data_IF_130956882217
#
_entry.id   IF_130956882217
#
_cell.length_a   1.000
_cell.length_b   1.000
_cell.length_c   1.000
_cell.angle_alpha   90.00
_cell.angle_beta   90.00
_cell.angle_gamma   90.00
#
_symmetry.space_group_name_H-M   'P 1'
#
loop_
_entity.id
_entity.type
_entity.pdbx_description
1 polymer ?
#
# COMPACT_ATOMS: atom_id res chain seq x y z
N UNK A 1 58.82 64.68 -13.08
CA UNK A 1 58.78 63.20 -12.39
C UNK A 1 57.68 62.60 -11.56
N UNK A 2 56.96 61.92 -11.97
CA UNK A 2 56.10 61.02 -11.26
C UNK A 2 55.71 59.60 -11.79
N UNK A 3 56.23 59.05 -10.85
CA UNK A 3 56.66 57.49 -10.10
C UNK A 3 55.77 56.49 -10.68
N UNK A 4 55.49 55.32 -11.57
CA UNK A 4 55.27 54.29 -12.13
C UNK A 4 54.87 53.40 -10.99
N UNK A 5 54.22 52.87 -9.77
CA UNK A 5 54.41 51.80 -8.73
C UNK A 5 53.22 51.66 -7.83
N UNK A 6 51.95 50.76 -9.17
CA UNK A 6 51.54 50.40 -7.96
C UNK A 6 50.12 49.70 -8.55
N UNK A 7 50.85 49.03 -9.87
CA UNK A 7 50.11 48.20 -10.42
C UNK A 7 50.56 46.87 -10.69
N UNK A 8 51.72 46.10 -9.75
CA UNK A 8 52.28 44.58 -9.95
C UNK A 8 51.54 44.18 -8.73
N UNK A 9 50.93 44.58 -7.90
CA UNK A 9 50.54 44.08 -6.52
C UNK A 9 49.42 42.48 -6.86
N UNK A 10 48.85 42.84 -7.45
CA UNK A 10 47.20 42.34 -7.87
C UNK A 10 47.14 41.03 -8.86
N UNK A 11 48.43 41.15 -9.93
CA UNK A 11 48.39 39.53 -10.58
C UNK A 11 48.51 38.25 -9.88
N UNK A 12 49.41 38.11 -8.79
CA UNK A 12 49.74 37.11 -8.02
C UNK A 12 48.72 36.16 -6.99
N UNK A 13 47.84 36.74 -6.98
CA UNK A 13 46.79 36.23 -6.12
C UNK A 13 45.64 34.93 -6.88
N UNK A 14 45.82 35.11 -7.88
CA UNK A 14 44.85 34.41 -8.78
C UNK A 14 45.30 32.78 -9.15
N UNK A 15 46.43 32.33 -8.68
CA UNK A 15 47.38 31.23 -9.09
C UNK A 15 47.15 30.03 -8.20
N UNK A 16 46.38 30.18 -6.79
CA UNK A 16 46.43 29.41 -6.10
C UNK A 16 44.68 29.09 -5.35
N UNK A 17 43.78 28.46 -6.66
CA UNK A 17 42.79 28.02 -6.54
C UNK A 17 42.64 26.52 -7.32
N UNK A 18 43.89 25.57 -7.10
CA UNK A 18 44.05 24.28 -7.10
C UNK A 18 44.49 23.42 -6.15
N UNK A 19 43.45 23.32 -5.17
CA UNK A 19 43.99 22.76 -4.07
C UNK A 19 43.11 21.38 -4.22
N UNK A 20 43.73 20.37 -4.34
CA UNK A 20 43.17 19.05 -3.99
C UNK A 20 42.16 18.57 -4.17
N UNK A 21 41.65 17.73 -5.19
CA UNK A 21 40.38 16.69 -5.00
C UNK A 21 41.04 15.40 -4.93
N UNK A 22 41.46 15.25 -3.68
CA UNK A 22 42.53 13.81 -2.91
C UNK A 22 40.75 12.59 -3.20
N UNK A 23 40.47 12.31 -4.74
CA UNK A 23 39.60 11.34 -4.26
C UNK A 23 40.58 10.06 -4.59
N UNK A 24 41.08 8.82 -3.98
CA UNK A 24 42.02 8.47 -4.68
C UNK A 24 41.82 6.96 -5.48
N UNK A 25 40.73 7.24 -6.16
CA UNK A 25 40.31 6.19 -6.78
C UNK A 25 39.59 6.86 -8.05
N UNK A 26 39.97 8.01 -8.64
CA UNK A 26 39.82 9.15 -10.20
C UNK A 26 41.00 8.16 -10.95
N UNK A 27 40.50 7.35 -12.16
CA UNK A 27 41.08 6.98 -12.83
C UNK A 27 42.02 5.66 -12.97
N UNK A 28 41.30 4.59 -12.06
CA UNK A 28 41.88 3.62 -11.49
C UNK A 28 41.26 2.84 -12.68
N UNK A 29 41.67 1.63 -13.41
CA UNK A 29 40.87 0.59 -13.93
C UNK A 29 39.92 -0.30 -12.59
N UNK A 30 39.03 -0.32 -12.63
CA UNK A 30 37.95 -1.44 -12.06
C UNK A 30 38.62 -2.49 -11.96
N UNK A 31 38.64 -2.76 -10.82
CA UNK A 31 39.68 -3.82 -10.65
C UNK A 31 38.66 -4.96 -10.25
N UNK A 32 38.30 -6.42 -10.79
CA UNK A 32 37.10 -7.12 -10.86
C UNK A 32 37.21 -7.83 -9.32
N UNK A 33 36.80 -7.89 -8.02
CA UNK A 33 37.27 -8.34 -6.50
C UNK A 33 38.03 -7.35 -5.58
N UNK A 34 38.02 -6.34 -6.24
CA UNK A 34 38.34 -5.06 -5.12
C UNK A 34 37.07 -4.85 -4.30
N UNK A 35 37.16 -4.78 -3.07
CA UNK A 35 35.68 -4.88 -2.01
C UNK A 35 35.79 -2.96 -1.71
N UNK A 36 36.78 -2.80 -1.82
CA UNK A 36 36.66 -1.05 -1.99
C UNK A 36 35.45 -0.35 -3.27
N UNK A 37 35.58 -1.03 -4.36
CA UNK A 37 35.04 -1.01 -5.36
C UNK A 37 33.51 -1.04 -5.14
N UNK A 38 32.87 -2.22 -4.71
CA UNK A 38 31.83 -2.59 -4.30
C UNK A 38 30.91 -1.60 -3.50
N UNK A 39 30.04 -0.64 -4.19
CA UNK A 39 29.59 0.08 -3.77
C UNK A 39 27.76 -0.90 -3.11
N UNK A 40 28.11 -0.61 -1.79
CA UNK A 40 27.36 -1.77 -1.07
C UNK A 40 26.10 -0.98 -0.31
N UNK A 41 25.23 -0.93 -1.11
CA UNK A 41 23.89 -0.22 -1.05
C UNK A 41 23.70 -0.77 0.49
N UNK A 42 23.34 -0.35 1.80
CA UNK A 42 22.76 -0.65 2.53
C UNK A 42 21.17 -0.14 2.74
N UNK A 43 21.27 0.71 2.34
CA UNK A 43 19.49 0.95 2.72
C UNK A 43 18.75 0.28 2.19
N UNK A 44 17.85 -0.91 2.84
CA UNK A 44 16.89 -1.59 2.35
C UNK A 44 15.81 -0.90 1.57
N UNK A 45 15.42 0.13 1.23
CA UNK A 45 14.68 0.93 0.89
C UNK A 45 14.88 0.75 -1.17
N UNK A 46 16.09 0.74 -1.33
CA UNK A 46 17.04 0.31 -3.13
C UNK A 46 16.73 -0.99 -3.29
N UNK A 47 16.91 -1.86 -1.97
CA UNK A 47 16.87 -3.70 -2.46
C UNK A 47 16.04 -4.25 -2.47
N UNK A 48 14.84 -3.63 -2.76
CA UNK A 48 13.41 -4.60 -2.73
C UNK A 48 13.17 -5.10 -3.70
N UNK A 49 13.31 -6.55 -3.93
CA UNK A 49 13.22 -7.75 -4.69
C UNK A 49 11.64 -7.41 -5.46
N UNK A 50 11.74 -7.59 -6.76
CA UNK A 50 10.11 -7.29 -7.63
C UNK A 50 9.73 -8.41 -7.99
N UNK A 51 10.64 -9.60 -7.65
CA UNK A 51 9.49 -11.04 -7.67
C UNK A 51 8.96 -11.18 -6.92
N UNK A 52 7.43 -11.55 -7.36
CA UNK A 52 6.61 -12.60 -6.75
C UNK A 52 7.11 -13.85 -6.01
N UNK A 53 7.09 -14.51 -5.13
CA UNK A 53 7.66 -15.41 -4.76
C UNK A 53 6.41 -16.52 -5.20
N UNK A 54 6.69 -17.64 -6.45
CA UNK A 54 5.50 -18.28 -6.49
C UNK A 54 5.46 -19.68 -5.70
N UNK A 55 4.85 -19.79 -4.83
CA UNK A 55 4.72 -20.76 -4.09
C UNK A 55 3.64 -21.81 -4.95
N UNK A 56 3.93 -22.74 -5.75
CA UNK A 56 3.40 -23.74 -6.09
C UNK A 56 2.27 -24.43 -5.17
N UNK A 57 1.07 -24.81 -5.27
CA UNK A 57 0.15 -24.91 -4.59
C UNK A 57 0.31 -26.67 -4.49
N UNK A 58 0.74 -27.41 -4.00
CA UNK A 58 0.79 -28.95 -3.88
C UNK A 58 -0.49 -29.47 -3.65
N UNK A 59 -0.93 -30.14 -4.67
CA UNK A 59 -2.10 -31.01 -4.58
C UNK A 59 -2.01 -31.56 -3.41
N UNK A 60 -3.73 -31.81 -3.01
CA UNK A 60 -3.89 -32.81 -1.85
C UNK A 60 -4.17 -33.81 -2.25
N UNK A 61 -4.44 -35.35 -2.01
CA UNK A 61 -4.57 -36.83 -2.53
C UNK A 61 -6.21 -36.87 -2.33
N UNK A 62 -6.97 -37.75 -2.98
CA UNK A 62 -8.10 -37.65 -2.76
C UNK A 62 -8.32 -39.04 -1.96
N UNK A 63 -9.57 -38.78 -1.35
CA UNK A 63 -9.96 -39.99 -0.44
C UNK A 63 -11.23 -40.54 -0.93
N UNK A 64 -11.09 -41.88 -0.50
CA UNK A 64 -11.66 -43.07 -0.91
C UNK A 64 -12.91 -43.34 -0.30
N UNK A 65 -13.84 -43.76 -1.18
CA UNK A 65 -15.38 -43.82 -0.44
C UNK A 65 -15.79 -45.23 0.05
N UNK A 66 -16.49 -45.18 0.95
CA UNK A 66 -18.02 -45.86 1.21
C UNK A 66 -17.53 -47.47 2.01
N UNK A 67 -18.34 -48.14 2.70
CA UNK A 67 -19.53 -48.01 2.60
C UNK A 67 -20.90 -47.85 3.66
N UNK A 68 -21.76 -48.10 3.67
CA UNK A 68 -23.05 -48.34 4.38
C UNK A 68 -22.91 -50.04 4.45
N UNK A 69 -24.50 -50.22 5.36
CA UNK A 69 -25.22 -51.43 5.21
C UNK A 69 -26.62 -50.86 6.06
N UNK A 70 -27.34 -51.44 5.15
CA UNK A 70 -28.88 -52.11 5.26
C UNK A 70 -29.39 -52.60 6.72
N UNK A 71 -30.22 -52.08 6.85
CA UNK A 71 -32.11 -52.48 6.94
C UNK A 71 -31.79 -53.89 8.02
N UNK A 72 -32.81 -53.74 9.29
CA UNK A 72 -34.26 -54.54 9.30
C UNK A 72 -35.36 -54.04 10.22
N UNK A 73 -36.21 -53.75 10.09
CA UNK A 73 -37.36 -54.63 10.85
C UNK A 73 -38.01 -53.35 11.84
N UNK A 74 -39.28 -53.54 11.97
CA UNK A 74 -40.30 -52.48 12.70
C UNK A 74 -40.50 -53.35 14.19
N UNK A 75 -40.75 -52.53 15.20
CA UNK A 75 -42.38 -51.93 15.54
C UNK A 75 -42.84 -51.40 16.37
N UNK A 76 -43.60 -50.65 16.75
CA UNK A 76 -44.93 -50.47 17.59
C UNK A 76 -45.26 -49.02 18.01
N UNK A 77 -46.05 -48.07 17.47
CA UNK A 77 -46.89 -47.29 18.48
C UNK A 77 -46.84 -46.58 19.93
N UNK A 78 -46.59 -45.36 20.41
CA UNK A 78 -47.69 -44.88 20.82
C UNK A 78 -47.25 -43.06 20.22
N UNK A 79 -48.62 -42.29 20.64
CA UNK A 79 -48.67 -41.01 20.76
C UNK A 79 -48.43 -40.17 21.82
N UNK A 80 -47.87 -39.21 21.51
CA UNK A 80 -47.82 -38.35 22.55
C UNK A 80 -48.02 -36.64 21.79
N UNK A 81 -48.70 -36.02 20.85
CA UNK A 81 -48.71 -34.64 20.49
C UNK A 81 -48.23 -33.57 21.93
N UNK A 82 -47.07 -33.09 21.79
CA UNK A 82 -46.94 -31.71 22.99
C UNK A 82 -46.17 -30.56 21.58
N UNK A 83 -46.69 -29.71 21.19
CA UNK A 83 -46.78 -28.51 21.06
C UNK A 83 -45.31 -27.94 21.06
N UNK A 84 -45.09 -27.20 19.65
CA UNK A 84 -44.06 -26.21 19.15
C UNK A 84 -43.75 -25.30 20.79
N UNK A 85 -42.21 -25.50 20.77
CA UNK A 85 -41.49 -24.33 21.19
C UNK A 85 -40.67 -23.72 19.92
N UNK A 86 -40.32 -22.70 19.31
CA UNK A 86 -39.73 -22.20 18.58
C UNK A 86 -38.43 -22.04 19.56
N UNK A 87 -36.87 -22.87 19.21
CA UNK A 87 -36.02 -22.35 19.38
C UNK A 87 -35.50 -21.34 18.95
N UNK A 88 -35.38 -20.64 19.80
CA UNK A 88 -34.50 -18.98 19.59
C UNK A 88 -33.40 -19.29 18.42
N UNK A 89 -32.94 -19.18 18.03
CA UNK A 89 -32.19 -19.09 17.17
C UNK A 89 -30.83 -18.72 17.99
N UNK A 90 -29.56 -18.62 17.66
CA UNK A 90 -28.71 -17.40 18.75
C UNK A 90 -28.71 -16.41 17.53
N UNK A 91 -28.66 -15.22 18.19
CA UNK A 91 -28.75 -14.23 17.46
C UNK A 91 -27.62 -13.69 16.79
N UNK A 92 -28.03 -14.21 15.22
CA UNK A 92 -27.17 -13.28 14.51
C UNK A 92 -26.60 -12.02 14.70
N UNK A 93 -25.22 -11.93 14.66
CA UNK A 93 -24.61 -10.40 15.05
C UNK A 93 -25.66 -9.47 14.34
N UNK A 94 -26.28 -8.62 14.64
CA UNK A 94 -26.73 -7.39 13.65
C UNK A 94 -25.89 -6.72 13.32
N UNK A 95 -25.81 -6.82 11.90
CA UNK A 95 -24.84 -5.57 11.02
C UNK A 95 -25.05 -4.21 11.37
N UNK A 96 -24.05 -3.66 12.10
CA UNK A 96 -24.30 -2.36 12.47
C UNK A 96 -24.93 -1.68 11.29
N UNK A 97 -25.68 -1.23 11.48
CA UNK A 97 -26.93 -0.06 10.46
C UNK A 97 -26.14 1.42 9.96
N UNK A 98 -25.07 1.43 10.20
CA UNK A 98 -24.63 2.90 10.22
C UNK A 98 -24.08 3.06 8.35
N UNK A 99 -24.28 4.14 8.31
CA UNK A 99 -24.19 4.11 6.55
C UNK A 99 -22.42 4.02 6.64
N UNK A 100 -21.66 3.36 5.75
CA UNK A 100 -20.60 2.97 5.95
C UNK A 100 -20.52 2.19 4.90
N UNK A 101 -19.20 1.23 4.92
CA UNK A 101 -18.62 0.00 3.85
C UNK A 101 -18.57 -0.98 5.02
N UNK A 102 -19.70 -2.34 5.00
CA UNK A 102 -19.78 -3.32 5.67
C UNK A 102 -19.14 -4.35 4.74
N UNK A 103 -18.46 -4.92 5.69
CA UNK A 103 -17.84 -6.36 4.99
C UNK A 103 -18.05 -7.76 5.90
N UNK A 104 -19.16 -8.46 5.74
CA UNK A 104 -19.30 -9.61 6.52
C UNK A 104 -18.60 -10.50 5.79
N UNK A 105 -17.56 -10.96 6.22
CA UNK A 105 -16.67 -12.20 6.22
C UNK A 105 -17.25 -13.69 7.00
N UNK A 106 -16.91 -14.80 6.63
CA UNK A 106 -17.97 -15.72 7.78
C UNK A 106 -17.30 -15.77 9.45
N UNK A 107 -16.90 -15.38 9.65
CA UNK A 107 -15.82 -15.44 10.96
C UNK A 107 -16.03 -14.02 11.66
N UNK A 108 -16.31 -12.59 10.79
CA UNK A 108 -16.07 -11.23 11.20
C UNK A 108 -16.67 -10.73 10.48
N UNK A 109 -17.50 -9.85 11.14
CA UNK A 109 -17.83 -8.43 10.39
C UNK A 109 -17.18 -7.00 10.31
N UNK A 110 -16.88 -6.40 9.31
CA UNK A 110 -16.15 -5.04 9.39
C UNK A 110 -16.93 -4.18 8.75
N UNK A 111 -16.89 -2.90 9.44
CA UNK A 111 -17.71 -1.81 9.03
C UNK A 111 -16.60 -0.69 9.45
N UNK A 112 -16.45 0.25 8.31
CA UNK A 112 -15.92 1.27 8.14
C UNK A 112 -17.11 2.48 7.57
N UNK A 113 -17.28 3.28 8.64
CA UNK A 113 -18.98 4.06 8.63
C UNK A 113 -18.13 5.41 7.73
N UNK A 114 -19.33 6.16 7.50
CA UNK A 114 -19.09 7.11 6.39
C UNK A 114 -18.55 7.53 5.36
N UNK A 115 -18.29 5.97 4.59
CA UNK A 115 -17.22 5.95 3.46
C UNK A 115 -18.60 5.60 2.23
N UNK A 116 -18.43 5.67 1.16
CA UNK A 116 -19.05 5.50 0.17
C UNK A 116 -17.92 4.58 -0.34
N UNK A 117 -18.60 3.33 -1.02
CA UNK A 117 -17.56 2.46 -2.10
C UNK A 117 -18.20 1.79 -2.81
N UNK A 118 -17.61 1.59 -4.05
CA UNK A 118 -18.24 0.73 -5.01
C UNK A 118 -17.30 -0.85 -5.33
N UNK A 119 -17.59 -2.09 -5.11
CA UNK A 119 -17.41 -3.87 -5.67
C UNK A 119 -17.02 -3.66 -6.92
N UNK A 120 -15.82 -3.98 -7.35
CA UNK A 120 -15.10 -4.28 -8.52
C UNK A 120 -16.05 -5.28 -9.40
N UNK A 121 -16.17 -6.46 -8.14
CA UNK A 121 -17.17 -7.82 -8.70
C UNK A 121 -18.50 -8.03 -7.79
N UNK A 122 -19.30 -8.97 -7.76
CA UNK A 122 -19.62 -9.50 -6.88
C UNK A 122 -18.75 -10.86 -6.27
N UNK A 123 -18.62 -10.76 -4.93
CA UNK A 123 -17.50 -10.97 -3.84
C UNK A 123 -18.14 -12.59 -3.10
N UNK A 124 -17.92 -13.38 -2.59
CA UNK A 124 -18.91 -14.64 -1.85
C UNK A 124 -17.48 -14.09 -0.57
N UNK A 125 -17.95 -13.06 0.38
CA UNK A 125 -17.18 -13.15 1.44
C UNK A 125 -17.36 -13.61 2.39
N UNK A 126 -18.37 -15.00 2.04
CA UNK A 126 -17.88 -15.92 3.17
C UNK A 126 -17.26 -17.22 3.05
N UNK A 127 -16.42 -16.98 1.13
CA UNK A 127 -15.47 -17.89 1.50
C UNK A 127 -14.10 -17.22 1.46
N UNK A 128 -14.27 -16.06 1.29
CA UNK A 128 -12.98 -15.47 0.56
C UNK A 128 -11.88 -14.62 1.93
N UNK A 129 -11.13 -14.83 1.88
CA UNK A 129 -10.12 -13.86 3.26
C UNK A 129 -9.36 -12.75 2.43
N UNK A 130 -10.19 -12.33 1.41
CA UNK A 130 -10.62 -10.50 1.58
C UNK A 130 -11.09 -10.13 0.28
N UNK A 131 -11.33 -8.80 0.46
CA UNK A 131 -12.30 -7.88 -0.40
C UNK A 131 -11.80 -6.77 -0.53
N UNK A 132 -12.02 -6.34 -1.67
CA UNK A 132 -11.46 -5.00 -2.65
C UNK A 132 -12.61 -4.05 -3.08
N UNK A 133 -12.46 -2.81 -3.18
CA UNK A 133 -13.25 -2.17 -3.07
C UNK A 133 -12.74 -0.50 -3.65
N UNK A 134 -13.10 0.55 -4.23
CA UNK A 134 -13.08 1.32 -5.00
C UNK A 134 -13.62 2.74 -3.76
N UNK A 135 -12.79 3.45 -3.50
CA UNK A 135 -13.71 4.80 -2.80
C UNK A 135 -14.09 5.10 -3.62
N UNK A 136 -15.61 5.95 -3.79
CA UNK A 136 -16.45 7.07 -4.24
C UNK A 136 -16.40 8.53 -3.62
N UNK A 137 -16.42 7.98 -2.52
CA UNK A 137 -16.37 9.41 -1.73
C UNK A 137 -16.21 8.97 -0.24
N UNK A 138 -16.03 9.94 0.67
CA UNK A 138 -15.74 10.16 2.26
C UNK A 138 -14.57 10.27 2.67
N UNK A 139 -14.53 10.68 4.10
CA UNK A 139 -12.81 10.90 4.48
C UNK A 139 -11.96 9.17 5.25
N UNK A 140 -11.26 8.71 5.12
CA UNK A 140 -10.80 7.72 5.33
C UNK A 140 -9.71 7.78 6.67
N UNK A 141 -8.93 9.31 6.56
CA UNK A 141 -7.94 9.67 7.41
C UNK A 141 -8.86 9.94 8.49
N UNK A 142 -8.78 9.93 10.03
CA UNK A 142 -9.15 9.61 11.06
C UNK A 142 -10.35 9.33 11.40
N UNK A 143 -11.08 8.04 10.77
CA UNK A 143 -12.16 7.78 10.91
C UNK A 143 -12.08 6.48 11.43
N UNK A 144 -12.74 5.40 11.47
CA UNK A 144 -12.78 4.22 12.38
C UNK A 144 -13.15 2.61 12.04
N UNK A 145 -12.20 1.60 12.02
CA UNK A 145 -12.98 0.25 11.79
C UNK A 145 -13.86 -0.27 12.92
N UNK A 146 -14.67 -0.48 12.67
CA UNK A 146 -15.50 -1.19 13.41
C UNK A 146 -15.79 -3.06 13.53
N UNK A 147 -15.11 -3.81 14.68
CA UNK A 147 -15.17 -5.53 14.00
C UNK A 147 -16.53 -5.64 14.83
N UNK A 148 -17.14 -6.86 14.17
CA UNK A 148 -18.27 -7.81 15.22
C UNK A 148 -18.85 -9.02 14.48
N UNK A 149 -18.51 -9.89 15.76
CA UNK A 149 -18.68 -11.24 15.21
C UNK A 149 -17.55 -12.02 16.37
N UNK A 150 -16.21 -13.00 15.40
CA UNK A 150 -15.44 -13.45 16.22
C UNK A 150 -14.36 -12.16 16.83
N UNK A 151 -13.55 -13.28 17.62
CA UNK A 151 -12.88 -11.99 18.75
C UNK A 151 -11.73 -11.52 17.98
N UNK A 152 -11.65 -10.52 17.77
CA UNK A 152 -10.20 -9.79 16.96
C UNK A 152 -9.24 -9.86 17.74
N UNK A 153 -7.96 -10.16 17.18
CA UNK A 153 -6.70 -9.99 18.40
C UNK A 153 -5.71 -8.43 17.66
N UNK A 154 -5.79 -8.69 16.57
CA UNK A 154 -5.11 -7.28 15.83
C UNK A 154 -5.54 -7.01 14.36
N UNK A 155 -5.49 -5.50 14.33
CA UNK A 155 -6.16 -4.75 13.19
C UNK A 155 -4.40 -4.19 12.68
N UNK A 156 -4.08 -4.26 11.12
CA UNK A 156 -3.16 -3.93 10.95
C UNK A 156 -3.67 -3.44 9.85
N UNK A 157 -2.85 -2.00 9.41
CA UNK A 157 -2.85 -0.76 8.03
C UNK A 157 -1.49 -1.13 7.80
N UNK A 158 -1.83 -1.30 5.94
CA UNK A 158 -0.73 -0.38 4.89
C UNK A 158 -1.24 -0.15 3.85
N UNK A 159 -0.58 1.07 3.19
CA UNK A 159 -0.98 1.92 2.28
C UNK A 159 -0.31 2.44 1.14
N UNK A 160 -0.61 2.43 -0.04
CA UNK A 160 0.13 2.86 -0.94
C UNK A 160 0.38 4.40 -1.79
N UNK A 161 1.15 4.57 -1.55
CA UNK A 161 1.29 6.24 -2.48
C UNK A 161 1.95 6.04 -3.74
N UNK A 162 1.69 7.18 -4.59
CA UNK A 162 2.11 7.32 -5.73
C UNK A 162 2.64 8.80 -5.65
N UNK A 163 3.44 9.54 -6.20
CA UNK A 163 3.78 10.96 -6.67
C UNK A 163 3.24 11.21 -7.82
N UNK A 164 2.31 12.92 -7.91
CA UNK A 164 2.17 13.20 -9.01
C UNK A 164 2.83 14.40 -9.07
N UNK A 165 2.33 14.68 -10.24
CA UNK A 165 3.29 16.36 -10.33
C UNK A 165 1.99 17.45 -10.69
N UNK A 166 1.73 18.45 -9.62
CA UNK A 166 0.68 19.06 -10.08
C UNK A 166 0.91 20.82 -10.11
N UNK A 167 0.68 21.11 -11.44
CA UNK A 167 0.95 22.30 -11.55
C UNK A 167 -0.08 23.15 -12.66
N UNK A 168 0.14 24.05 -13.04
CA UNK A 168 -0.88 24.92 -14.39
C UNK A 168 -1.29 23.80 -15.82
N UNK A 169 -0.48 22.93 -16.07
CA UNK A 169 -0.69 21.76 -16.84
C UNK A 169 -1.69 20.58 -16.26
N UNK A 170 -2.07 20.71 -15.24
CA UNK A 170 -2.94 20.01 -14.41
C UNK A 170 -2.32 18.65 -13.70
N UNK A 171 -2.90 17.44 -13.41
CA UNK A 171 -2.34 16.97 -12.57
C UNK A 171 -1.60 15.09 -13.77
N UNK A 172 -0.20 14.94 -13.13
CA UNK A 172 0.76 13.68 -13.83
C UNK A 172 0.83 13.01 -12.98
N UNK A 173 -0.19 12.14 -12.50
CA UNK A 173 0.30 10.68 -11.65
C UNK A 173 1.60 9.92 -12.70
N UNK A 174 2.24 9.87 -11.72
CA UNK A 174 4.27 9.40 -11.78
C UNK A 174 3.76 7.69 -11.08
N UNK A 175 2.97 6.78 -12.02
CA UNK A 175 2.83 5.87 -11.76
C UNK A 175 3.90 4.71 -10.77
N UNK A 176 4.86 4.81 -11.62
CA UNK A 176 6.43 3.97 -12.02
C UNK A 176 7.21 4.64 -10.26
N UNK A 177 6.39 5.41 -9.83
CA UNK A 177 7.04 6.32 -8.51
C UNK A 177 6.15 6.19 -7.18
N UNK A 178 5.94 4.59 -6.83
CA UNK A 178 5.29 4.44 -5.69
C UNK A 178 5.51 3.35 -4.69
N UNK A 179 5.37 3.74 -3.52
CA UNK A 179 5.67 2.66 -2.95
C UNK A 179 5.01 2.39 -1.45
N UNK A 180 4.92 1.23 -0.92
CA UNK A 180 4.19 0.51 -0.02
C UNK A 180 4.86 0.66 1.31
N UNK A 181 3.78 1.49 1.94
CA UNK A 181 4.38 0.84 3.73
C UNK A 181 4.24 -0.69 4.12
N UNK A 182 4.80 -0.70 5.29
CA UNK A 182 5.35 -1.77 6.22
C UNK A 182 3.35 -1.79 6.93
N UNK A 183 3.44 -2.90 7.71
CA UNK A 183 2.08 -3.43 8.84
C UNK A 183 2.25 -2.69 9.70
N UNK A 184 1.31 -1.60 10.01
CA UNK A 184 1.36 -1.08 11.27
C UNK A 184 0.06 -1.39 12.13
N UNK A 185 0.25 -1.67 13.49
CA UNK A 185 -0.98 -1.79 14.22
C UNK A 185 -1.72 -0.37 13.98
N UNK A 186 -3.42 -0.68 13.82
CA UNK A 186 -3.84 0.57 14.40
C UNK A 186 -4.14 0.76 15.94
N UNK A 187 -4.32 1.48 16.86
CA UNK A 187 -4.73 1.69 18.12
C UNK A 187 -6.31 1.14 17.75
N UNK A 188 -6.57 0.96 18.74
CA UNK A 188 -8.03 0.34 19.16
C UNK A 188 -8.46 0.14 20.56
N UNK A 189 -10.00 -0.41 21.07
CA UNK A 189 -9.95 -0.63 22.07
C UNK A 189 -11.78 -1.09 21.96
N UNK A 190 -12.21 -2.18 22.38
CA UNK A 190 -13.34 -2.34 22.34
C UNK A 190 -13.67 -2.77 20.72
N UNK A 191 -13.01 -3.36 19.81
CA UNK A 191 -13.84 -3.75 18.66
C UNK A 191 -13.58 -2.25 17.72
N UNK A 192 -12.77 -1.41 17.87
CA UNK A 192 -13.24 0.09 17.59
C UNK A 192 -11.32 0.47 17.52
N UNK A 193 -11.03 0.86 16.03
CA UNK A 193 -9.77 0.91 15.94
C UNK A 193 -10.01 2.12 14.80
N UNK A 194 -9.24 3.62 15.17
CA UNK A 194 -8.90 4.27 14.53
C UNK A 194 -8.08 4.31 13.45
N UNK A 195 -8.25 4.80 12.29
CA UNK A 195 -7.40 4.73 10.87
C UNK A 195 -6.85 6.08 11.43
N UNK A 196 -5.13 5.75 11.30
CA UNK A 196 -3.84 7.31 11.68
C UNK A 196 -2.85 7.21 9.86
N UNK A 197 -2.44 7.81 10.53
CA UNK A 197 -0.71 7.65 9.56
C UNK A 197 -1.27 8.38 7.67
N UNK A 198 -2.58 8.59 7.24
CA UNK A 198 -2.90 8.71 5.80
C UNK A 198 -2.89 10.09 5.55
N UNK A 199 -2.46 11.12 6.56
CA UNK A 199 -2.01 12.36 6.42
C UNK A 199 -1.07 13.07 5.41
N UNK A 200 -0.73 13.56 4.31
CA UNK A 200 -0.02 14.28 3.50
C UNK A 200 1.53 14.48 4.22
N UNK A 201 1.44 14.50 5.64
CA UNK A 201 2.90 14.44 6.23
C UNK A 201 3.34 13.37 6.68
N UNK A 202 2.62 12.27 6.97
CA UNK A 202 3.03 10.78 7.26
C UNK A 202 2.89 10.07 6.26
N UNK A 203 2.87 10.17 4.94
CA UNK A 203 2.56 9.43 3.82
C UNK A 203 4.08 9.45 3.69
N UNK A 204 4.43 8.06 3.74
CA UNK A 204 5.63 7.75 2.92
C UNK A 204 5.78 7.91 1.51
N UNK A 205 7.03 8.03 0.75
CA UNK A 205 7.37 8.32 -0.69
C UNK A 205 8.66 7.26 -0.89
N UNK A 206 8.78 7.20 -2.45
CA UNK A 206 9.48 6.56 -2.28
C UNK A 206 11.01 8.23 -3.24
N UNK A 207 11.64 7.91 -2.31
CA UNK A 207 13.26 8.83 -2.78
C UNK A 207 13.98 8.32 -4.00
N UNK A 208 14.08 9.17 -4.62
CA UNK A 208 14.98 8.90 -6.25
C UNK A 208 15.14 9.98 -6.31
N UNK A 209 16.31 10.00 -7.64
CA UNK A 209 17.87 10.78 -8.24
C UNK A 209 16.44 11.83 -8.86
N UNK A 210 17.39 12.83 -9.50
CA UNK A 210 16.47 13.67 -10.71
C UNK A 210 16.44 13.32 -11.74
N UNK A 211 17.30 12.46 -12.21
CA UNK A 211 17.05 11.89 -13.20
C UNK A 211 16.27 10.43 -13.67
N UNK A 212 15.62 9.73 -12.14
CA UNK A 212 14.69 8.98 -12.09
C UNK A 212 13.60 9.68 -11.90
N UNK A 213 13.52 10.91 -11.66
CA UNK A 213 12.16 11.88 -11.42
C UNK A 213 11.64 11.93 -12.91
N UNK A 214 12.79 12.56 -14.13
CA UNK A 214 12.63 13.00 -14.98
C UNK A 214 12.27 11.72 -16.03
N UNK A 215 12.66 10.32 -15.96
CA UNK A 215 12.85 9.18 -16.56
C UNK A 215 11.09 8.85 -16.10
N UNK A 216 10.65 8.94 -14.72
CA UNK A 216 9.04 8.93 -14.77
C UNK A 216 8.57 9.52 -15.22
N UNK A 217 8.54 10.70 -15.17
CA UNK A 217 7.83 11.66 -16.08
C UNK A 217 7.76 11.57 -17.73
N UNK A 218 8.65 11.03 -18.14
CA UNK A 218 8.72 10.61 -19.74
C UNK A 218 7.37 9.35 -19.79
N UNK A 219 8.08 8.43 -18.38
CA UNK A 219 6.89 7.31 -19.01
C UNK A 219 5.09 7.53 -18.76
N UNK A 220 5.13 8.81 -17.93
CA UNK A 220 3.66 8.48 -17.35
C UNK A 220 3.18 9.44 -19.08
N UNK A 221 4.12 10.30 -18.92
CA UNK A 221 3.71 11.04 -20.50
C UNK A 221 3.37 10.16 -21.60
N UNK A 222 4.24 9.16 -21.90
CA UNK A 222 4.32 8.08 -23.06
C UNK A 222 2.85 7.12 -22.68
N UNK A 223 2.54 6.91 -21.60
CA UNK A 223 1.59 6.12 -20.98
C UNK A 223 -0.06 6.79 -21.47
N UNK A 224 -0.12 7.95 -20.97
CA UNK A 224 -0.86 8.87 -21.61
C UNK A 224 -0.97 9.31 -23.08
N UNK A 225 0.02 8.60 -24.13
CA UNK A 225 0.00 9.24 -25.32
C UNK A 225 0.45 10.75 -25.44
N UNK A 226 0.74 11.43 -24.93
CA UNK A 226 1.29 12.77 -24.86
C UNK A 226 2.06 13.21 -26.15
N UNK A 227 1.71 14.34 -27.04
CA UNK A 227 2.43 14.34 -27.52
C UNK A 227 4.48 15.02 -27.17
N UNK A 228 4.95 15.53 -27.88
CA UNK A 228 6.37 15.92 -27.36
C UNK A 228 6.61 16.49 -26.48
N UNK A 229 5.69 17.79 -27.36
CA UNK A 229 5.84 19.40 -26.99
C UNK A 229 5.11 19.24 -24.98
N UNK A 230 4.57 18.50 -25.27
CA UNK A 230 3.70 18.45 -23.81
C UNK A 230 4.26 17.90 -22.67
N UNK A 231 5.26 16.82 -23.52
CA UNK A 231 5.98 15.86 -22.65
C UNK A 231 7.02 16.77 -22.15
N UNK A 232 7.94 18.02 -22.86
CA UNK A 232 9.13 18.46 -22.48
C UNK A 232 8.35 19.81 -21.97
N UNK A 233 6.97 20.35 -22.10
CA UNK A 233 6.66 21.41 -20.66
C UNK A 233 6.64 20.39 -19.40
N UNK A 234 6.11 19.37 -19.11
CA UNK A 234 6.39 18.64 -17.87
C UNK A 234 7.85 18.54 -17.67
N UNK A 235 8.49 18.04 -18.24
CA UNK A 235 9.89 18.26 -18.04
C UNK A 235 10.39 18.90 -17.45
N UNK A 236 9.77 20.50 -18.43
CA UNK A 236 10.42 21.55 -17.77
C UNK A 236 10.02 22.15 -16.16
N UNK A 237 9.10 22.01 -16.06
CA UNK A 237 8.23 22.19 -14.93
C UNK A 237 8.94 21.34 -13.21
N UNK A 238 9.85 20.43 -13.94
CA UNK A 238 10.36 19.97 -12.75
C UNK A 238 12.23 20.14 -13.15
N UNK A 239 12.33 21.03 -13.99
CA UNK A 239 13.98 21.36 -14.09
C UNK A 239 14.67 21.41 -12.70
N UNK A 240 13.99 22.19 -12.27
CA UNK A 240 14.57 22.49 -10.91
C UNK A 240 14.78 21.22 -9.43
N UNK A 241 13.59 20.41 -9.78
CA UNK A 241 12.64 19.32 -8.19
C UNK A 241 14.44 18.55 -8.46
N UNK A 242 15.06 18.06 -6.83
CA UNK A 242 15.83 17.44 -6.61
C UNK A 242 15.16 16.07 -6.07
N UNK A 243 14.59 16.16 -5.41
CA UNK A 243 13.65 15.19 -4.63
C UNK A 243 12.13 15.04 -4.82
N UNK A 244 11.30 14.06 -4.44
CA UNK A 244 10.21 13.77 -4.55
C UNK A 244 9.20 14.51 -3.93
N UNK A 245 9.56 14.99 -2.51
CA UNK A 245 8.89 15.43 -2.00
C UNK A 245 9.03 17.23 -2.19
N UNK A 246 9.61 17.59 -3.76
CA UNK A 246 9.42 19.05 -3.35
C UNK A 246 8.58 19.91 -4.41
N UNK A 247 8.04 20.68 -4.03
CA UNK A 247 7.13 21.56 -5.25
C UNK A 247 7.91 21.20 -6.74
N UNK A 248 7.09 21.26 -7.81
CA UNK A 248 5.72 20.99 -7.91
C UNK A 248 4.66 19.37 -7.79
N UNK A 249 5.61 18.58 -7.21
CA UNK A 249 5.15 17.21 -6.91
C UNK A 249 4.44 16.67 -5.41
N UNK A 250 3.66 16.32 -5.05
CA UNK A 250 2.87 15.58 -4.27
C UNK A 250 2.79 14.59 -4.06
N UNK A 251 2.98 13.96 -2.64
CA UNK A 251 2.96 12.43 -2.45
C UNK A 251 1.24 12.44 -2.56
N UNK A 252 0.67 11.29 -3.52
CA UNK A 252 -0.92 10.53 -3.15
C UNK A 252 -1.35 9.47 -2.29
N UNK A 253 -2.26 9.41 -1.88
CA UNK A 253 -2.35 8.26 -1.35
C UNK A 253 -3.61 7.36 -2.30
N UNK A 254 -3.03 5.92 -2.92
CA UNK A 254 -2.98 5.31 -3.87
C UNK A 254 -4.42 4.40 -3.35
N UNK A 255 -3.57 3.71 -2.24
CA UNK A 255 -4.86 2.62 -1.62
C UNK A 255 -4.41 2.15 -0.60
N UNK A 256 -5.04 1.94 0.43
CA UNK A 256 -5.20 1.33 1.99
C UNK A 256 -5.84 0.05 2.15
N UNK A 257 -4.51 -0.01 2.53
CA UNK A 257 -5.10 -1.97 2.93
C UNK A 257 -5.37 -2.23 4.64
N UNK A 258 -6.15 -3.25 5.01
CA UNK A 258 -6.16 -3.49 6.28
C UNK A 258 -6.29 -4.88 6.33
N UNK A 259 -6.17 -5.40 7.70
CA UNK A 259 -5.69 -7.14 8.13
C UNK A 259 -6.15 -7.35 9.14
N UNK A 260 -7.54 -8.23 9.09
CA UNK A 260 -8.05 -8.55 10.32
C UNK A 260 -7.38 -9.89 10.88
N UNK A 261 -7.13 -9.89 12.15
CA UNK A 261 -6.29 -10.86 12.28
C UNK A 261 -7.11 -11.59 13.38
N UNK A 262 -7.14 -12.73 14.26
CA UNK A 262 -8.91 -12.91 15.03
C UNK A 262 -8.61 -14.51 15.72
N UNK A 263 -9.56 -14.68 16.11
CA UNK A 263 -9.87 -16.18 16.49
C UNK A 263 -11.89 -16.36 16.08
N UNK A 264 -12.29 -16.80 15.49
CA UNK A 264 -13.57 -17.43 14.77
C UNK A 264 -14.38 -18.13 16.24
N UNK A 265 -15.51 -18.25 16.08
CA UNK A 265 -16.75 -19.09 17.21
C UNK A 265 -16.10 -20.51 17.18
N UNK A 266 -15.76 -20.88 15.88
CA UNK A 266 -15.25 -22.52 15.88
C UNK A 266 -13.97 -22.62 16.47
N UNK A 267 -13.23 -21.28 16.99
CA UNK A 267 -11.21 -21.10 17.45
C UNK A 267 -10.75 -21.44 16.51
N UNK A 268 -10.66 -21.81 15.64
CA UNK A 268 -10.02 -21.62 14.28
C UNK A 268 -9.18 -19.96 14.51
N UNK A 269 -7.96 -19.57 13.87
CA UNK A 269 -7.50 -18.30 13.60
C UNK A 269 -7.75 -18.52 12.41
N UNK A 270 -8.59 -16.94 11.84
CA UNK A 270 -8.69 -16.36 10.59
C UNK A 270 -7.54 -15.09 10.40
N UNK A 271 -7.34 -14.54 9.01
CA UNK A 271 -6.90 -13.18 8.91
C UNK A 271 -7.43 -13.05 7.44
N UNK A 272 -8.50 -11.90 7.76
CA UNK A 272 -8.85 -11.12 6.49
C UNK A 272 -8.74 -10.39 6.46
N UNK A 273 -8.59 -9.72 4.87
CA UNK A 273 -7.76 -8.35 4.07
C UNK A 273 -8.76 -7.55 3.68
N UNK A 274 -8.92 -6.37 3.85
CA UNK A 274 -9.66 -5.52 2.98
C UNK A 274 -8.77 -4.76 2.19
N UNK A 275 -9.14 -4.35 1.17
CA UNK A 275 -7.96 -3.46 -0.03
C UNK A 275 -9.37 -2.24 -0.31
N UNK A 276 -9.01 -0.95 -0.13
CA UNK A 276 -9.70 0.57 -0.23
C UNK A 276 -8.66 1.06 -1.62
N UNK A 277 -9.37 0.90 -3.15
CA UNK A 277 -8.20 1.54 -3.72
C UNK A 277 -9.22 3.37 -3.91
N UNK A 278 -8.36 4.26 -3.93
CA UNK A 278 -8.52 5.61 -4.19
C UNK A 278 -8.80 6.05 -5.72
N UNK A 279 -9.52 6.47 -6.59
CA UNK A 279 -9.54 6.60 -7.52
C UNK A 279 -8.79 8.12 -7.80
N UNK A 280 -7.72 7.59 -8.81
CA UNK A 280 -6.41 9.45 -9.21
C UNK A 280 -7.53 9.91 -9.80
N UNK A 281 -7.99 11.16 -9.95
CA UNK A 281 -8.77 12.17 -10.95
C UNK A 281 -7.56 13.06 -11.25
#
# INVERSE_FOLDING_TARGET
>A
MRKPGLLLLSAALLLQSCSNNDNPNRGKPIVLGDSSTIVTENDPQYLQDFVADIKMKQAEPEQPATPAPVDDTAAKQAAAEKEATPAVAPPEAQAPKDNGLTVAFKDVTVLIPNIVTRSYRQQNLQKANGASYELVSGNINGNHIRTSGGKVAKVSQRYQTIIAIKNELGTLYLESLNTTSDWEALRGRNDDYTISGLDDRHLEYLKTSPAGIRNAVTRAAKSKRMSRATEQKWLNSIKHVRNTNQKPMVVVLRSVMWKIDGKGADGRNFSKQIRLDIPLK
#
